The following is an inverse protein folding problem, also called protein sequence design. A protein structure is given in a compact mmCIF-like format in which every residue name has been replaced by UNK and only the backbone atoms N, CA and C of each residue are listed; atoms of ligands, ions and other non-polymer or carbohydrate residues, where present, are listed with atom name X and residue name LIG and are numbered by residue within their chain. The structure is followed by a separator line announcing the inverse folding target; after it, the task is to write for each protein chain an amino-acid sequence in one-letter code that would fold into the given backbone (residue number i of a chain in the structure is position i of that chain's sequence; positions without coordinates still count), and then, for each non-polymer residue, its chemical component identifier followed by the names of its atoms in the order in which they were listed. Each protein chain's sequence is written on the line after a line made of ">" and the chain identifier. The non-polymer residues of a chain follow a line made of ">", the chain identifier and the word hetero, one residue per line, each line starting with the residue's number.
data_IF_977596185083
#
_entry.id   IF_977596185083
#
_cell.length_a   1.000
_cell.length_b   1.000
_cell.length_c   1.000
_cell.angle_alpha   90.00
_cell.angle_beta   90.00
_cell.angle_gamma   90.00
#
_symmetry.space_group_name_H-M   'P 1'
#
loop_
_entity.id
_entity.type
_entity.pdbx_description
1 polymer ?
#
# COMPACT_ATOMS: atom_id res chain seq x y z
N UNK A 1 20.36 18.17 1.90
CA UNK A 1 19.36 16.51 2.02
C UNK A 1 19.39 15.98 0.86
N UNK A 2 20.45 14.60 1.48
CA UNK A 2 20.79 13.29 0.11
C UNK A 2 19.84 12.86 0.25
N UNK A 3 19.26 11.96 -0.35
CA UNK A 3 18.22 11.05 -0.90
C UNK A 3 18.68 9.53 -1.27
N UNK A 4 18.24 8.62 -1.28
CA UNK A 4 18.68 7.24 -1.93
C UNK A 4 17.61 6.58 -2.18
N UNK A 5 17.55 6.40 -3.15
CA UNK A 5 16.56 5.30 -3.96
C UNK A 5 16.90 4.14 -3.81
N UNK A 6 15.72 2.94 -3.38
CA UNK A 6 16.10 1.92 -3.06
C UNK A 6 14.78 1.06 -3.46
N UNK A 7 15.46 -0.27 -4.32
CA UNK A 7 14.23 -1.27 -4.22
C UNK A 7 13.93 -2.33 -3.66
N UNK A 8 12.69 -2.65 -3.21
CA UNK A 8 12.81 -3.34 -1.86
C UNK A 8 13.02 -4.73 -1.91
N UNK A 9 13.79 -5.46 -1.27
CA UNK A 9 14.63 -7.18 -1.77
C UNK A 9 14.08 -7.96 -0.11
N UNK A 10 14.01 -7.40 0.19
CA UNK A 10 14.41 -7.68 1.95
C UNK A 10 13.12 -7.85 2.54
N UNK A 11 12.04 -8.52 3.29
CA UNK A 11 10.74 -8.34 4.09
C UNK A 11 11.31 -7.20 5.79
N UNK A 12 12.16 -7.32 6.00
CA UNK A 12 12.46 -6.56 6.96
C UNK A 12 12.54 -4.93 6.52
N UNK A 13 12.75 -4.36 5.24
CA UNK A 13 12.48 -3.36 4.88
C UNK A 13 11.21 -2.78 5.10
N UNK A 14 9.90 -3.67 4.82
CA UNK A 14 8.54 -3.30 4.71
C UNK A 14 8.27 -2.23 6.00
N UNK A 15 9.03 -2.47 7.19
CA UNK A 15 8.66 -1.66 8.60
C UNK A 15 8.91 -0.47 8.28
N UNK A 16 9.53 0.13 7.62
CA UNK A 16 9.83 1.48 7.63
C UNK A 16 9.05 2.11 6.13
N UNK A 17 8.68 1.16 5.39
CA UNK A 17 7.78 1.51 4.31
C UNK A 17 6.58 1.83 4.65
N UNK A 18 5.94 0.88 5.53
CA UNK A 18 4.31 0.98 5.99
C UNK A 18 4.36 2.44 7.44
N UNK A 19 5.21 2.73 7.99
CA UNK A 19 5.60 3.65 8.50
C UNK A 19 4.95 5.04 7.94
N UNK A 20 5.81 5.20 6.72
CA UNK A 20 6.08 6.26 5.77
C UNK A 20 4.38 6.19 5.02
N UNK A 21 4.04 4.79 5.00
CA UNK A 21 2.40 5.03 4.03
C UNK A 21 1.57 5.40 5.20
N UNK A 22 1.68 4.81 6.87
CA UNK A 22 0.61 5.11 7.42
C UNK A 22 0.91 6.90 7.69
N UNK A 23 2.01 7.44 7.89
CA UNK A 23 2.27 9.09 8.33
C UNK A 23 1.82 9.88 6.93
N UNK A 24 2.24 9.12 5.92
CA UNK A 24 1.29 9.85 4.07
C UNK A 24 0.00 9.84 3.90
N UNK A 25 -0.61 8.90 4.41
CA UNK A 25 -2.00 8.96 4.65
C UNK A 25 -2.90 9.53 5.85
N UNK A 26 -2.48 9.35 7.09
CA UNK A 26 -2.93 9.99 7.83
C UNK A 26 -3.38 11.64 7.90
N UNK A 27 -2.78 12.22 7.13
CA UNK A 27 -2.80 13.93 6.81
C UNK A 27 -2.67 14.22 5.29
N UNK A 28 -3.62 14.85 4.57
CA UNK A 28 -4.89 14.91 5.28
C UNK A 28 -5.71 13.49 5.68
N UNK A 29 -6.74 13.44 6.62
CA UNK A 29 -7.12 12.42 6.79
C UNK A 29 -7.84 11.34 5.69
N UNK A 30 -7.71 9.75 5.46
CA UNK A 30 -7.96 9.54 4.10
C UNK A 30 -8.44 8.24 4.94
N UNK A 31 -10.00 8.47 4.81
CA UNK A 31 -11.12 7.07 5.20
C UNK A 31 -11.09 5.71 4.96
N UNK A 32 -10.33 6.23 3.43
CA UNK A 32 -10.21 5.14 2.84
C UNK A 32 -8.89 4.15 3.22
N UNK A 33 -7.80 4.95 3.70
CA UNK A 33 -6.65 4.06 4.44
C UNK A 33 -7.13 3.31 5.34
N UNK A 34 -8.00 4.45 6.33
CA UNK A 34 -8.43 3.81 7.70
C UNK A 34 -8.98 2.28 7.86
N UNK A 35 -9.63 2.15 6.69
CA UNK A 35 -10.29 0.14 6.21
C UNK A 35 -9.18 -0.28 5.89
N UNK A 36 -8.02 0.07 5.19
CA UNK A 36 -6.74 -0.71 4.53
C UNK A 36 -6.00 -0.92 5.30
N UNK A 37 -5.69 -0.08 6.35
CA UNK A 37 -4.38 -0.52 7.28
C UNK A 37 -4.64 -1.18 7.97
N UNK A 38 -6.05 -1.71 8.52
CA UNK A 38 -6.38 -2.82 9.63
C UNK A 38 -6.25 -1.96 10.90
N UNK A 39 -6.54 -2.96 12.20
CA UNK A 39 -6.33 -3.09 12.79
C UNK A 39 -5.22 -2.98 13.99
N UNK A 40 -4.13 -3.25 13.40
CA UNK A 40 -2.41 -2.95 14.05
C UNK A 40 -1.42 -2.55 13.16
N UNK A 41 -0.34 -1.74 13.29
CA UNK A 41 1.35 -1.93 11.71
C UNK A 41 1.36 -3.14 12.10
N UNK A 42 1.86 -3.57 12.92
CA UNK A 42 2.11 -5.15 12.60
C UNK A 42 1.52 -5.96 11.70
N UNK A 43 0.02 -6.20 12.00
CA UNK A 43 -0.45 -6.78 10.96
C UNK A 43 -0.68 -5.87 9.76
N UNK A 44 -0.96 -5.33 8.99
CA UNK A 44 -0.41 -3.96 8.33
C UNK A 44 0.84 -4.55 7.68
N UNK A 45 2.02 -4.95 8.39
CA UNK A 45 3.44 -5.01 7.38
C UNK A 45 3.27 -6.42 6.79
N UNK A 46 2.99 -7.53 8.21
CA UNK A 46 2.97 -8.71 7.89
C UNK A 46 1.65 -9.06 6.68
N UNK A 47 0.98 -8.70 6.97
CA UNK A 47 -0.06 -8.62 4.90
C UNK A 47 0.09 -7.83 4.13
N UNK A 48 1.30 -7.05 4.12
CA UNK A 48 1.58 -6.34 2.49
C UNK A 48 2.80 -6.85 1.89
N UNK A 49 3.82 -7.69 3.48
CA UNK A 49 5.06 -8.35 2.89
C UNK A 49 4.88 -9.83 2.26
N UNK A 50 3.42 -10.21 2.97
CA UNK A 50 2.91 -11.34 2.25
C UNK A 50 2.09 -10.94 1.08
N UNK A 51 1.28 -9.85 0.69
CA UNK A 51 0.68 -9.74 -0.44
C UNK A 51 1.93 -9.35 -2.02
N UNK A 52 3.03 -8.42 -1.58
CA UNK A 52 4.00 -8.18 -2.11
C UNK A 52 4.86 -9.63 -2.37
N UNK A 53 5.20 -10.60 -1.54
CA UNK A 53 6.22 -11.98 -1.69
C UNK A 53 5.23 -13.06 -2.84
N UNK A 54 3.50 -12.57 -2.87
CA UNK A 54 2.59 -13.61 -3.44
C UNK A 54 2.02 -12.81 -5.00
N UNK A 55 2.59 -11.97 -5.39
CA UNK A 55 2.44 -11.40 -6.31
C UNK A 55 3.53 -10.97 -7.01
N UNK A 56 3.83 -11.54 -8.66
CA UNK A 56 4.86 -11.58 -9.25
C UNK A 56 4.93 -9.85 -9.91
N UNK A 57 3.97 -9.72 -10.32
CA UNK A 57 3.80 -7.95 -10.82
C UNK A 57 4.44 -7.13 -9.41
N UNK A 58 4.37 -7.17 -8.42
CA UNK A 58 4.41 -6.18 -6.78
C UNK A 58 5.81 -5.47 -6.96
N UNK A 59 6.12 -4.47 -7.11
CA UNK A 59 7.74 -4.05 -7.12
C UNK A 59 7.87 -2.64 -6.15
N UNK A 60 8.22 -2.65 -5.00
CA UNK A 60 8.25 -2.04 -4.27
C UNK A 60 9.30 -0.66 -4.26
N UNK A 61 9.16 0.47 -4.76
CA UNK A 61 10.42 1.11 -4.20
C UNK A 61 9.94 2.24 -2.85
N UNK A 62 11.37 2.60 -2.46
CA UNK A 62 11.21 3.68 -1.40
C UNK A 62 12.61 4.63 -1.20
N UNK A 63 12.34 5.87 -0.76
CA UNK A 63 13.76 6.12 -0.85
C UNK A 63 13.86 6.96 0.48
N UNK A 64 15.51 6.92 1.25
CA UNK A 64 15.64 7.42 2.45
C UNK A 64 16.37 8.32 2.93
N UNK A 65 16.37 8.83 3.65
CA UNK A 65 17.40 10.58 3.94
C UNK A 65 18.40 9.82 4.49
N UNK A 66 19.94 10.12 3.63
CA UNK A 66 20.98 9.56 4.34
C UNK A 66 21.35 10.23 5.52
N UNK A 67 20.78 11.75 5.82
CA UNK A 67 21.12 12.10 7.32
C UNK A 67 20.55 11.14 8.58
N UNK A 68 19.23 10.61 8.14
CA UNK A 68 19.16 9.85 9.48
C UNK A 68 18.38 8.71 9.31
N UNK A 69 18.76 8.44 7.75
CA UNK A 69 18.18 6.53 7.41
C UNK A 69 16.66 6.14 7.39
N UNK A 70 15.56 7.67 7.72
CA UNK A 70 14.53 7.34 7.85
C UNK A 70 13.97 6.84 6.38
N UNK A 71 13.01 5.98 5.84
CA UNK A 71 11.88 6.04 5.11
C UNK A 71 11.22 7.38 4.58
N UNK A 72 11.36 8.14 3.67
CA UNK A 72 10.83 9.62 3.39
C UNK A 72 9.96 9.53 2.17
N UNK A 73 9.56 8.82 1.84
CA UNK A 73 8.88 8.10 0.81
C UNK A 73 8.74 6.59 0.18
N UNK A 74 7.81 6.00 -0.28
CA UNK A 74 7.21 4.78 -0.82
C UNK A 74 6.26 4.64 -1.70
N UNK A 75 6.49 3.82 -2.81
CA UNK A 75 5.89 3.51 -3.64
C UNK A 75 5.98 2.08 -3.79
N UNK A 76 4.20 1.51 -4.35
CA UNK A 76 4.18 0.20 -5.26
C UNK A 76 3.92 0.26 -6.68
N UNK A 77 4.36 -0.59 -7.60
CA UNK A 77 4.00 -0.81 -8.58
C UNK A 77 3.56 -2.12 -8.96
N UNK A 78 2.24 -2.35 -9.66
CA UNK A 78 2.12 -3.45 -10.47
C UNK A 78 2.30 -3.42 -11.78
N UNK A 79 3.47 -3.97 -12.31
CA UNK A 79 3.47 -4.75 -13.59
C UNK A 79 3.33 -5.66 -14.31
N UNK A 80 1.69 -5.59 -15.15
CA UNK A 80 1.17 -6.99 -15.66
C UNK A 80 1.67 -6.53 -17.35
N UNK A 81 2.34 -8.26 -17.85
CA UNK A 81 2.10 -8.41 -18.94
C UNK A 81 1.10 -9.23 -19.86
N UNK A 82 0.38 -9.66 -19.37
CA UNK A 82 -0.85 -10.03 -19.34
C UNK A 82 -2.19 -9.40 -19.08
N UNK A 83 -3.26 -9.91 -18.98
CA UNK A 83 -4.58 -9.21 -18.11
C UNK A 83 -4.51 -9.85 -16.75
N UNK A 84 -4.75 -9.35 -16.01
CA UNK A 84 -4.44 -9.64 -14.48
C UNK A 84 -5.78 -10.27 -14.54
N UNK A 85 -6.84 -10.12 -14.99
CA UNK A 85 -8.62 -10.23 -15.02
C UNK A 85 -8.62 -11.18 -16.21
N UNK A 86 -7.50 -11.87 -16.71
CA UNK A 86 -8.44 -12.64 -18.12
C UNK A 86 -9.64 -13.84 -17.31
N UNK A 87 -8.99 -14.17 -15.96
CA UNK A 87 -9.44 -15.44 -15.21
C UNK A 87 -11.32 -14.89 -14.00
N UNK A 88 -10.83 -13.82 -14.30
CA UNK A 88 -12.11 -12.84 -13.78
C UNK A 88 -11.36 -12.37 -12.43
N UNK A 89 -12.45 -11.45 -11.68
CA UNK A 89 -11.78 -10.90 -10.86
C UNK A 89 -11.66 -10.99 -9.44
N UNK A 90 -10.50 -11.14 -8.83
CA UNK A 90 -10.05 -11.90 -7.83
C UNK A 90 -10.93 -11.43 -6.91
N UNK A 91 -11.47 -12.41 -5.82
CA UNK A 91 -11.98 -12.35 -4.84
C UNK A 91 -11.36 -11.03 -3.49
N UNK A 92 -11.57 -10.08 -2.84
CA UNK A 92 -11.19 -9.59 -1.86
C UNK A 92 -11.47 -8.73 -0.93
N UNK A 93 -10.86 -9.99 -0.21
CA UNK A 93 -12.51 -9.60 1.50
C UNK A 93 -11.19 -9.13 2.39
N UNK A 94 -11.63 -8.33 3.57
CA UNK A 94 -11.04 -7.67 4.45
C UNK A 94 -10.43 -8.55 5.68
N UNK A 95 -10.25 -9.51 5.58
CA UNK A 95 -9.69 -10.79 6.15
C UNK A 95 -9.26 -10.10 7.08
N UNK A 96 -8.45 -9.17 8.01
CA UNK A 96 -7.57 -8.80 8.37
C UNK A 96 -8.45 -7.85 9.42
N UNK A 97 -9.73 -7.93 9.17
CA UNK A 97 -10.71 -7.84 10.50
C UNK A 97 -11.14 -9.04 11.04
N UNK A 98 -11.80 -8.85 11.80
CA UNK A 98 -12.46 -10.11 12.89
C UNK A 98 -13.96 -10.20 12.00
N UNK A 99 -14.32 -11.60 11.91
CA UNK A 99 -14.95 -12.07 10.72
C UNK A 99 -16.06 -11.72 11.62
N UNK A 100 -16.60 -11.82 12.62
CA UNK A 100 -18.02 -10.82 13.03
C UNK A 100 -18.41 -9.37 12.90
N UNK A 101 -16.45 -8.28 12.47
CA UNK A 101 -17.09 -7.27 12.87
C UNK A 101 -17.59 -6.61 12.06
N UNK A 102 -17.80 -5.51 12.26
CA UNK A 102 -19.02 -4.40 11.53
C UNK A 102 -17.86 -3.38 10.81
N UNK A 103 -16.66 -3.72 11.30
CA UNK A 103 -15.33 -3.11 10.13
C UNK A 103 -15.18 -3.75 8.70
N UNK A 104 -15.04 -5.25 9.45
CA UNK A 104 -15.05 -6.02 8.20
C UNK A 104 -16.44 -5.30 7.01
N UNK A 105 -17.37 -5.70 7.40
CA UNK A 105 -18.59 -5.67 6.54
C UNK A 105 -18.66 -4.38 6.29
N UNK A 106 -17.77 -3.73 6.64
CA UNK A 106 -18.12 -2.12 6.05
C UNK A 106 -16.88 -2.24 4.48
N UNK A 107 -15.85 -2.88 5.02
CA UNK A 107 -14.50 -3.00 4.22
C UNK A 107 -14.50 -3.74 3.41
N UNK A 108 -15.12 -5.25 3.32
CA UNK A 108 -15.70 -5.40 1.95
C UNK A 108 -16.64 -5.06 1.36
N UNK A 109 -17.44 -4.41 1.75
CA UNK A 109 -18.14 -3.31 0.42
C UNK A 109 -17.70 -1.87 -0.21
N UNK A 110 -16.72 -1.08 0.16
CA UNK A 110 -16.04 -0.44 0.18
C UNK A 110 -15.22 -0.96 -0.77
N UNK A 111 -14.16 -2.05 -0.29
CA UNK A 111 -13.42 -2.67 -1.49
C UNK A 111 -13.82 -3.14 -2.94
N UNK A 112 -15.41 -3.71 -2.42
CA UNK A 112 -15.98 -4.57 -3.52
C UNK A 112 -16.24 -3.26 -4.58
N UNK A 113 -16.55 -2.02 -4.50
CA UNK A 113 -17.17 -0.94 -4.83
C UNK A 113 -16.09 -0.20 -5.48
N UNK A 114 -15.01 -0.26 -4.84
CA UNK A 114 -13.52 0.29 -5.30
C UNK A 114 -12.92 -0.70 -6.64
N UNK A 115 -13.04 -1.93 -6.49
CA UNK A 115 -12.42 -2.99 -7.29
C UNK A 115 -13.42 -3.33 -8.10
N UNK A 116 -14.63 -2.63 -8.55
CA UNK A 116 -15.18 -3.25 -9.50
C UNK A 116 -15.16 -3.32 -11.01
N UNK A 117 -14.53 -1.46 -11.32
CA UNK A 117 -14.40 -1.53 -12.32
C UNK A 117 -12.93 -1.74 -13.16
N UNK A 118 -12.19 -2.07 -12.06
CA UNK A 118 -10.58 -2.52 -12.51
C UNK A 118 -11.01 -3.73 -13.94
N UNK A 119 -11.41 -4.50 -14.00
CA UNK A 119 -11.62 -5.59 -15.26
C UNK A 119 -11.79 -4.66 -16.47
N UNK A 120 -12.57 -3.33 -16.53
CA UNK A 120 -12.95 -2.87 -17.61
C UNK A 120 -11.77 -1.57 -17.82
N UNK A 121 -10.90 -1.27 -16.95
CA UNK A 121 -10.43 -0.27 -17.23
C UNK A 121 -8.80 -0.91 -16.91
N UNK A 122 -8.45 -1.85 -16.64
CA UNK A 122 -7.44 -2.08 -16.41
C UNK A 122 -7.26 -3.56 -16.89
N UNK A 123 -8.11 -4.01 -17.34
CA UNK A 123 -7.84 -5.69 -18.36
C UNK A 123 -7.19 -5.55 -19.50
N UNK A 124 -6.22 -4.69 -19.67
CA UNK A 124 -5.41 -4.41 -20.51
C UNK A 124 -4.13 -4.16 -20.20
N UNK A 125 -2.75 -3.98 -21.01
CA UNK A 125 -1.69 -3.90 -20.74
C UNK A 125 -1.82 -2.53 -19.87
N UNK A 126 -1.05 -2.50 -18.77
CA UNK A 126 -1.30 -1.44 -17.71
C UNK A 126 0.10 -1.01 -16.43
N UNK A 127 0.63 0.04 -15.83
CA UNK A 127 1.31 -0.01 -15.18
C UNK A 127 0.58 0.90 -13.69
N UNK A 128 0.51 0.13 -13.02
CA UNK A 128 -0.38 0.70 -11.56
C UNK A 128 0.44 1.16 -10.78
N UNK A 129 0.24 2.19 -9.80
CA UNK A 129 0.90 3.31 -9.28
C UNK A 129 0.41 3.55 -8.02
N UNK A 130 1.29 3.21 -6.46
CA UNK A 130 0.95 3.56 -5.40
C UNK A 130 1.44 4.43 -4.60
N UNK A 131 1.55 5.90 -4.96
CA UNK A 131 2.67 6.77 -4.28
C UNK A 131 2.00 7.33 -2.85
N UNK A 132 3.07 6.84 -2.01
CA UNK A 132 3.23 7.43 -0.68
C UNK A 132 4.17 8.52 0.09
N UNK A 133 3.74 8.74 0.09
CA UNK A 133 4.72 10.61 0.31
C UNK A 133 4.55 10.66 2.18
N UNK A 134 5.41 10.58 2.77
CA UNK A 134 5.61 11.47 4.28
C UNK A 134 5.96 12.79 4.62
N UNK A 135 5.09 13.84 4.19
CA UNK A 135 5.65 15.10 5.11
C UNK A 135 5.88 15.44 6.46
N UNK A 136 7.49 14.88 6.29
CA UNK A 136 8.01 15.61 7.97
C UNK A 136 8.55 16.86 7.47
N UNK A 137 6.94 17.58 7.77
CA UNK A 137 7.76 19.08 8.06
C UNK A 137 7.67 19.37 9.14
N UNK A 138 9.39 19.44 9.52
CA UNK A 138 9.77 20.11 10.66
C UNK A 138 9.53 21.57 10.09
N UNK A 139 8.07 21.94 10.42
CA UNK A 139 7.96 23.46 10.67
C UNK A 139 9.20 24.18 12.19
N UNK A 140 10.18 24.27 11.83
CA UNK A 140 11.05 25.26 12.55
C UNK A 140 9.97 26.49 12.28
N UNK A 141 9.56 26.50 13.64
CA UNK A 141 8.53 28.07 14.29
C UNK A 141 9.76 28.68 14.46
N UNK A 142 9.97 30.20 13.77
CA UNK A 142 11.05 31.12 14.11
C UNK A 142 9.99 31.93 15.22
#
# INVERSE_FOLDING_TARGET
>A
MTFKLHEQTRDDEFAGIIDCENAGYSEPFNGFWEILRGPSAEELTERQTMWHSLDPSSRWLYVTDEATGQVVGAMEWNIYEENPYADGVPDFPADWWPEDSPLRKISDYVLKEFLKDRPHVMGKPHVRMYPKTSTTSQHNTI
#
